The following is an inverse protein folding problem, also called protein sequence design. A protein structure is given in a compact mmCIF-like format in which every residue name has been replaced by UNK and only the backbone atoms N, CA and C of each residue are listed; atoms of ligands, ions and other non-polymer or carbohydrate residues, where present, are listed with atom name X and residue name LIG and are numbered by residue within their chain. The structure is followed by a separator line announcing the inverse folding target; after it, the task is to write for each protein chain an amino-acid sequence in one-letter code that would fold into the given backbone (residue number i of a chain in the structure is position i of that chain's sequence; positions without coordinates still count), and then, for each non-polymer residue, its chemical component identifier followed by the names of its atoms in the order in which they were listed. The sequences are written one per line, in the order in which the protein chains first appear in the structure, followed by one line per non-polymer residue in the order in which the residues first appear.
data_IF_990583969777
#
_entry.id   IF_990583969777
#
_cell.length_a   1.000
_cell.length_b   1.000
_cell.length_c   1.000
_cell.angle_alpha   90.00
_cell.angle_beta   90.00
_cell.angle_gamma   90.00
#
_symmetry.space_group_name_H-M   'P 1'
#
loop_
_entity.id
_entity.type
_entity.pdbx_description
1 polymer ?
#
# COMPACT_ATOMS: atom_id res chain seq x y z
N UNK A 1 33.46 9.76 2.62
CA UNK A 1 32.44 11.02 1.90
C UNK A 1 30.90 10.34 2.49
N UNK A 2 30.39 11.32 3.34
CA UNK A 2 29.58 11.50 3.74
C UNK A 2 28.23 11.89 2.76
N UNK A 3 27.27 10.85 2.82
CA UNK A 3 26.24 10.82 1.96
C UNK A 3 25.13 11.53 2.29
N UNK A 4 24.47 13.08 1.45
CA UNK A 4 23.93 13.51 1.56
C UNK A 4 22.50 13.73 0.56
N UNK A 5 21.14 14.17 1.28
CA UNK A 5 19.95 14.19 0.49
C UNK A 5 19.95 12.94 0.21
N UNK A 6 19.10 12.09 1.38
CA UNK A 6 18.89 10.72 1.22
C UNK A 6 17.41 10.47 0.87
N UNK A 7 17.25 10.20 -0.49
CA UNK A 7 15.90 9.33 -0.27
C UNK A 7 15.65 8.20 0.26
N UNK A 8 14.56 7.86 1.00
CA UNK A 8 14.52 7.28 1.61
C UNK A 8 13.23 6.07 1.38
N UNK A 9 13.39 4.92 0.99
CA UNK A 9 12.49 4.00 0.35
C UNK A 9 11.98 3.07 1.35
N UNK A 10 12.60 1.79 3.05
CA UNK A 10 12.27 1.66 3.56
C UNK A 10 13.19 1.41 4.33
N UNK A 11 13.17 1.07 5.72
CA UNK A 11 13.58 1.04 7.02
C UNK A 11 13.00 -1.34 6.84
N UNK A 12 14.22 -1.45 7.48
CA UNK A 12 14.30 -3.04 7.83
C UNK A 12 15.11 -3.41 9.20
N UNK A 13 15.03 -4.42 9.60
CA UNK A 13 16.52 -5.01 10.45
C UNK A 13 18.02 -5.42 9.53
N UNK A 14 18.14 -5.43 10.40
CA UNK A 14 20.19 -5.72 9.44
C UNK A 14 19.97 -6.99 9.11
N UNK A 15 19.94 -6.80 7.82
CA UNK A 15 20.30 -7.60 6.89
C UNK A 15 21.16 -9.23 7.56
N UNK A 16 20.98 -10.42 7.80
CA UNK A 16 21.86 -11.47 8.36
C UNK A 16 22.99 -11.88 7.03
N UNK A 17 22.13 -11.47 5.78
CA UNK A 17 22.68 -12.27 4.66
C UNK A 17 22.57 -10.91 3.36
N UNK A 18 23.99 -10.76 2.06
CA UNK A 18 23.91 -9.81 1.70
C UNK A 18 22.70 -9.67 1.13
N UNK A 19 22.25 -8.64 0.57
CA UNK A 19 20.40 -7.91 -0.12
C UNK A 19 21.15 -7.92 -1.70
N UNK A 20 20.39 -7.91 -2.40
CA UNK A 20 20.61 -7.79 -4.08
C UNK A 20 19.61 -6.47 -3.88
N UNK A 21 20.52 -5.61 -3.91
CA UNK A 21 19.95 -4.04 -3.69
C UNK A 21 19.22 -3.97 -5.01
N UNK A 22 18.02 -3.12 -5.37
CA UNK A 22 17.70 -2.78 -6.48
C UNK A 22 18.28 -1.45 -7.50
N UNK A 23 18.10 -1.11 -8.68
CA UNK A 23 17.95 -0.30 -9.40
C UNK A 23 17.21 1.17 -8.41
N UNK A 24 17.54 1.79 -8.59
CA UNK A 24 17.02 2.90 -7.58
C UNK A 24 16.43 4.20 -8.76
N UNK A 25 15.79 5.13 -8.32
CA UNK A 25 15.07 5.93 -9.88
C UNK A 25 16.27 6.69 -10.45
N UNK A 26 17.35 7.29 -10.00
CA UNK A 26 18.27 8.00 -10.49
C UNK A 26 19.70 7.56 -9.92
N UNK A 27 20.13 7.05 -9.24
CA UNK A 27 20.94 6.65 -8.50
C UNK A 27 20.98 5.25 -8.20
N UNK A 28 22.19 4.51 -8.08
CA UNK A 28 22.18 2.96 -6.89
C UNK A 28 21.56 3.50 -5.93
N UNK A 29 21.00 2.05 -5.13
CA UNK A 29 20.14 1.93 -3.44
C UNK A 29 21.30 1.71 -2.75
N UNK A 30 21.55 2.13 -1.98
CA UNK A 30 22.31 1.83 -0.74
C UNK A 30 22.12 1.32 0.48
N UNK A 31 22.69 0.48 1.27
CA UNK A 31 22.33 0.21 2.68
C UNK A 31 23.00 1.13 3.25
N UNK A 32 22.03 1.58 4.07
CA UNK A 32 22.74 2.16 5.98
C UNK A 32 22.50 1.69 7.09
N UNK A 33 23.68 0.73 7.58
CA UNK A 33 23.11 0.51 9.06
C UNK A 33 23.78 1.29 9.87
N UNK A 34 22.25 1.32 10.98
CA UNK A 34 22.33 2.00 11.64
C UNK A 34 22.70 0.95 13.08
N UNK A 35 22.07 0.92 14.41
CA UNK A 35 22.57 0.41 15.77
C UNK A 35 21.82 -1.33 15.25
N UNK A 36 20.11 -1.02 15.12
CA UNK A 36 19.54 -2.55 15.00
C UNK A 36 18.64 -2.55 14.09
N UNK A 37 18.65 -1.48 13.11
CA UNK A 37 17.63 -0.91 12.07
C UNK A 37 18.42 -0.61 11.17
N UNK A 38 18.23 -1.02 9.69
CA UNK A 38 19.19 -0.37 8.51
C UNK A 38 18.08 0.17 7.86
N UNK A 39 18.46 1.28 7.14
CA UNK A 39 18.01 1.88 6.20
C UNK A 39 18.09 1.75 4.77
N UNK A 40 17.59 1.70 3.93
CA UNK A 40 17.50 1.67 2.40
C UNK A 40 17.23 3.07 1.48
N UNK A 41 18.33 3.39 0.69
CA UNK A 41 18.30 5.44 0.74
C UNK A 41 19.07 5.30 -0.72
N UNK A 42 18.67 6.21 -1.33
CA UNK A 42 19.43 6.11 -2.62
C UNK A 42 19.67 7.94 -2.15
N UNK A 43 21.33 8.09 -2.32
CA UNK A 43 21.58 9.15 -2.53
C UNK A 43 21.31 10.48 -3.40
N UNK A 44 21.88 11.61 -3.21
CA UNK A 44 21.59 12.60 -4.23
C UNK A 44 20.05 13.01 -4.95
N UNK A 45 19.20 12.55 -4.35
CA UNK A 45 18.42 13.00 -5.23
C UNK A 45 17.14 14.33 -4.45
N UNK A 46 16.99 15.39 -5.44
CA UNK A 46 16.95 16.65 -4.84
C UNK A 46 14.80 16.32 -5.32
N UNK A 47 14.65 16.72 -4.33
CA UNK A 47 12.70 16.38 -5.05
C UNK A 47 12.27 17.62 -5.67
N UNK A 48 12.79 18.68 -5.61
CA UNK A 48 12.69 20.09 -6.37
C UNK A 48 12.72 19.77 -7.74
N UNK A 49 13.52 18.77 -8.25
CA UNK A 49 13.96 19.21 -9.62
C UNK A 49 13.30 18.02 -10.31
N UNK A 50 12.26 17.13 -9.51
CA UNK A 50 11.29 16.90 -10.08
C UNK A 50 9.53 17.36 -10.34
N UNK A 51 9.63 18.05 -9.16
CA UNK A 51 8.25 19.03 -8.84
C UNK A 51 7.54 19.43 -10.55
N UNK A 52 8.18 20.53 -11.42
CA UNK A 52 8.12 21.01 -12.26
C UNK A 52 7.75 19.98 -13.53
N UNK A 53 7.88 18.42 -13.15
CA UNK A 53 7.17 17.58 -14.17
C UNK A 53 6.58 16.45 -13.72
N UNK A 54 4.90 16.47 -14.11
CA UNK A 54 4.35 15.25 -13.48
C UNK A 54 4.65 13.74 -14.00
N UNK A 55 5.25 13.77 -15.63
CA UNK A 55 5.58 12.28 -15.93
C UNK A 55 6.90 11.79 -15.24
N UNK A 56 8.05 12.48 -14.68
CA UNK A 56 8.78 12.41 -14.02
C UNK A 56 8.88 12.27 -12.27
N UNK A 57 7.33 12.37 -12.27
CA UNK A 57 6.62 12.72 -10.39
C UNK A 57 6.16 10.74 -10.09
N UNK A 58 5.46 10.30 -11.80
CA UNK A 58 5.29 9.05 -11.75
C UNK A 58 6.03 8.63 -11.77
N UNK A 59 7.24 8.57 -12.78
CA UNK A 59 8.22 7.25 -13.06
C UNK A 59 9.24 7.41 -11.49
N UNK A 60 8.61 8.50 -10.77
CA UNK A 60 9.67 8.40 -9.35
C UNK A 60 8.81 7.79 -8.84
N UNK A 61 7.79 7.65 -8.47
CA UNK A 61 6.74 6.98 -7.82
C UNK A 61 6.79 5.25 -8.16
N UNK A 62 6.55 5.25 -9.60
CA UNK A 62 6.64 4.17 -10.30
C UNK A 62 7.87 3.07 -9.74
N UNK A 63 9.20 3.95 -8.93
CA UNK A 63 10.51 3.21 -8.90
C UNK A 63 10.24 3.21 -7.56
N UNK A 64 9.64 3.94 -6.78
CA UNK A 64 9.77 4.19 -5.55
C UNK A 64 9.07 2.52 -5.15
N UNK A 65 7.96 2.29 -5.73
CA UNK A 65 7.31 1.31 -5.47
C UNK A 65 7.93 0.02 -6.01
N UNK A 66 8.75 -0.09 -6.97
CA UNK A 66 9.29 -1.53 -7.73
C UNK A 66 10.45 -1.27 -6.54
N UNK A 67 11.58 -0.45 -5.87
CA UNK A 67 12.42 -0.68 -5.05
C UNK A 67 11.46 -1.55 -3.59
N UNK A 68 10.89 -0.79 -3.15
CA UNK A 68 9.89 -1.55 -2.34
C UNK A 68 9.77 -3.38 -2.38
N UNK A 69 8.82 -3.54 -3.32
CA UNK A 69 8.45 -4.63 -3.75
C UNK A 69 10.06 -6.00 -3.96
N UNK A 70 11.15 -5.26 -4.76
CA UNK A 70 12.03 -5.99 -5.14
C UNK A 70 12.76 -6.50 -3.43
N UNK A 71 12.34 -5.37 -2.52
CA UNK A 71 13.12 -5.57 -1.40
C UNK A 71 12.41 -6.85 -0.69
N UNK A 72 11.26 -6.46 -0.53
CA UNK A 72 10.24 -7.02 0.28
C UNK A 72 10.14 -8.64 -0.53
N UNK A 73 10.66 -9.23 -1.61
CA UNK A 73 10.49 -10.05 -2.20
C UNK A 73 11.53 -11.29 -1.07
N UNK A 74 13.21 -10.21 -0.72
CA UNK A 74 14.39 -11.15 -0.09
C UNK A 74 13.86 -10.86 1.29
N UNK A 75 13.03 -9.80 1.96
CA UNK A 75 13.53 -9.31 3.28
C UNK A 75 12.07 -8.82 4.00
N UNK A 76 11.82 -9.14 4.99
CA UNK A 76 10.88 -7.88 5.96
C UNK A 76 11.07 -6.59 5.82
N UNK A 77 10.46 -5.26 5.00
CA UNK A 77 10.73 -4.27 4.97
C UNK A 77 9.62 -3.65 5.56
N UNK A 78 9.72 -2.16 6.30
CA UNK A 78 8.81 -1.41 6.57
C UNK A 78 8.70 0.13 5.54
N UNK A 79 7.83 -0.20 4.53
CA UNK A 79 7.90 0.76 3.38
C UNK A 79 7.76 2.26 4.22
N UNK A 80 8.25 3.06 3.54
CA UNK A 80 8.02 4.75 3.86
C UNK A 80 7.41 5.43 2.61
N UNK A 81 6.44 6.25 2.83
CA UNK A 81 5.64 7.68 2.14
C UNK A 81 6.70 7.79 1.22
N UNK A 82 6.26 7.68 -0.15
CA UNK A 82 6.53 8.44 -0.94
C UNK A 82 6.93 10.13 -1.23
N UNK A 83 8.30 9.99 -1.21
CA UNK A 83 9.31 11.76 -1.11
C UNK A 83 9.78 11.79 0.28
N UNK A 84 9.45 10.75 1.40
CA UNK A 84 11.00 10.62 2.44
C UNK A 84 11.70 10.76 2.19
N UNK A 85 12.57 12.07 3.02
CA UNK A 85 13.79 12.02 2.50
C UNK A 85 14.53 12.60 3.78
N UNK A 86 16.31 12.05 3.60
CA UNK A 86 16.95 12.81 4.93
C UNK A 86 18.05 13.80 4.43
N UNK A 87 18.13 15.08 4.88
CA UNK A 87 19.49 15.65 4.60
C UNK A 87 20.51 15.33 4.74
N UNK A 88 21.08 14.58 5.88
CA UNK A 88 22.46 13.81 6.11
C UNK A 88 22.43 12.18 6.42
N UNK A 89 23.37 11.55 6.78
CA UNK A 89 23.23 10.31 7.14
C UNK A 89 23.21 10.33 9.12
N UNK A 90 23.69 11.67 9.79
CA UNK A 90 23.80 11.84 11.00
C UNK A 90 21.86 11.75 11.59
N UNK A 91 21.32 12.56 10.49
CA UNK A 91 19.81 13.07 10.42
C UNK A 91 19.07 11.23 10.69
N UNK A 92 19.44 10.78 9.67
CA UNK A 92 18.90 9.49 9.46
C UNK A 92 19.08 8.73 10.25
N UNK A 93 20.46 8.04 11.51
CA UNK A 93 20.89 7.64 11.85
C UNK A 93 19.91 7.98 13.68
N UNK A 94 19.94 9.49 13.94
CA UNK A 94 19.27 9.53 14.91
C UNK A 94 18.06 9.38 14.75
N UNK A 95 17.52 9.60 13.61
CA UNK A 95 15.62 8.79 13.47
C UNK A 95 15.68 7.78 13.65
N UNK A 96 16.40 6.64 13.32
CA UNK A 96 16.13 5.35 13.58
C UNK A 96 16.75 5.25 15.07
N UNK A 97 17.55 5.56 15.56
CA UNK A 97 17.77 5.22 17.14
C UNK A 97 16.28 5.50 17.77
N UNK A 98 15.77 7.08 17.77
CA UNK A 98 14.82 7.81 18.32
C UNK A 98 13.53 6.57 18.07
N UNK A 99 12.99 5.98 16.96
CA UNK A 99 12.47 5.64 16.72
C UNK A 99 12.26 3.99 17.07
N UNK A 100 13.39 3.44 16.94
CA UNK A 100 13.58 1.90 17.02
C UNK A 100 12.81 1.03 17.47
N UNK A 101 12.65 0.96 18.81
CA UNK A 101 11.78 -0.26 19.67
C UNK A 101 10.41 0.56 18.98
N UNK A 102 9.78 1.44 17.87
CA UNK A 102 8.53 1.58 17.18
C UNK A 102 8.46 0.71 16.15
N UNK A 103 10.08 0.98 15.46
CA UNK A 103 9.99 0.29 14.14
C UNK A 103 10.03 -1.44 14.15
N UNK A 104 10.86 -1.62 15.30
CA UNK A 104 11.53 -3.16 15.49
C UNK A 104 9.86 -4.43 15.80
N UNK A 105 8.67 -3.12 16.71
CA UNK A 105 7.65 -3.73 16.97
C UNK A 105 7.12 -4.18 15.73
N UNK A 106 6.66 -2.79 14.84
CA UNK A 106 6.05 -2.98 13.15
C UNK A 106 6.84 -3.78 12.64
N UNK A 107 7.87 -4.37 12.50
CA UNK A 107 8.68 -4.98 11.80
C UNK A 107 8.30 -6.16 12.35
N UNK A 108 8.30 -7.10 13.61
CA UNK A 108 8.00 -8.00 14.17
C UNK A 108 6.62 -8.59 14.26
N UNK A 109 5.78 -7.42 14.01
CA UNK A 109 4.44 -7.87 13.51
C UNK A 109 4.14 -8.69 12.26
N UNK A 110 4.66 -7.53 11.33
CA UNK A 110 4.44 -8.46 10.00
C UNK A 110 5.34 -8.99 9.56
N UNK A 111 6.21 -9.33 10.05
CA UNK A 111 7.38 -10.46 9.92
C UNK A 111 6.76 -12.15 9.41
N UNK A 112 7.19 -12.68 7.99
CA UNK A 112 6.12 -13.35 7.60
C UNK A 112 5.18 -13.08 6.76
N UNK A 113 4.27 -12.04 6.75
CA UNK A 113 2.70 -12.27 6.87
C UNK A 113 3.15 -11.36 5.29
N UNK A 114 2.18 -11.53 4.57
CA UNK A 114 1.96 -10.63 2.86
C UNK A 114 0.75 -9.55 3.68
N UNK A 115 0.90 -8.69 2.48
CA UNK A 115 -0.30 -7.80 2.38
C UNK A 115 -1.17 -8.29 1.40
N UNK A 116 -2.62 -7.97 1.44
CA UNK A 116 -3.00 -8.31 0.27
C UNK A 116 -4.55 -7.46 0.60
N UNK A 117 -4.49 -6.59 -1.07
CA UNK A 117 -6.28 -5.72 -1.14
C UNK A 117 -7.05 -6.25 -2.17
N UNK A 118 -8.18 -6.75 -1.60
CA UNK A 118 -9.42 -6.98 -2.02
C UNK A 118 -10.19 -6.20 -2.36
N UNK A 119 -10.20 -5.53 -3.95
CA UNK A 119 -11.01 -4.69 -4.01
C UNK A 119 -12.76 -5.37 -4.91
N UNK A 120 -13.67 -4.85 -4.16
CA UNK A 120 -14.95 -5.40 -4.50
C UNK A 120 -16.01 -4.21 -5.16
N UNK A 121 -16.27 -4.79 -6.46
CA UNK A 121 -16.70 -3.61 -7.64
C UNK A 121 -18.42 -4.34 -7.43
N UNK A 122 -19.51 -3.45 -7.47
CA UNK A 122 -20.61 -3.40 -7.54
C UNK A 122 -21.08 -3.79 -8.79
N UNK A 123 -21.92 -4.73 -9.08
CA UNK A 123 -22.52 -4.80 -10.32
C UNK A 123 -23.70 -3.61 -10.83
N UNK A 124 -23.59 -2.94 -12.12
CA UNK A 124 -24.80 -2.20 -12.20
C UNK A 124 -26.01 -2.85 -12.65
N UNK A 125 -27.08 -2.25 -12.36
CA UNK A 125 -28.40 -3.12 -12.61
C UNK A 125 -28.67 -1.71 -13.98
N UNK A 126 -29.19 -2.43 -14.65
CA UNK A 126 -29.86 -2.05 -16.39
C UNK A 126 -30.95 -1.43 -16.03
N UNK A 127 -30.99 -0.11 -16.50
CA UNK A 127 -31.98 0.48 -16.31
C UNK A 127 -33.38 0.18 -17.72
N UNK A 128 -33.95 -0.39 -17.29
CA UNK A 128 -35.40 -0.53 -18.18
C UNK A 128 -35.90 0.38 -18.66
N UNK A 129 -36.16 0.91 -19.61
CA UNK A 129 -36.81 1.98 -20.00
C UNK A 129 -37.96 1.88 -20.15
N UNK A 130 -39.12 2.18 -19.69
CA UNK A 130 -40.83 1.87 -19.72
C UNK A 130 -40.82 2.24 -21.14
N UNK A 131 -41.62 1.01 -22.09
CA UNK A 131 -42.12 1.60 -23.22
C UNK A 131 -43.52 2.08 -22.84
N UNK A 132 -43.62 3.10 -23.96
CA UNK A 132 -45.17 4.11 -24.27
C UNK A 132 -45.76 3.67 -23.52
N UNK A 133 -46.39 4.48 -22.52
CA UNK A 133 -47.75 4.03 -21.63
C UNK A 133 -48.06 5.21 -20.89
N UNK A 134 -48.74 5.41 -19.95
CA UNK A 134 -49.81 6.46 -19.79
C UNK A 134 -49.16 6.87 -18.65
N UNK A 135 -49.67 8.12 -17.54
CA UNK A 135 -49.23 8.52 -16.34
C UNK A 135 -49.44 7.70 -15.42
N UNK A 136 -50.27 6.77 -15.32
CA UNK A 136 -50.61 5.68 -14.15
C UNK A 136 -49.43 4.50 -14.53
N UNK A 137 -49.15 4.10 -15.22
CA UNK A 137 -48.05 3.16 -15.84
C UNK A 137 -46.47 3.70 -15.59
N UNK A 138 -46.24 4.91 -15.86
CA UNK A 138 -45.12 5.58 -15.69
C UNK A 138 -45.28 5.12 -14.32
N UNK A 139 -45.96 6.10 -13.24
CA UNK A 139 -46.17 5.84 -11.65
C UNK A 139 -45.54 4.64 -11.25
N UNK A 140 -46.08 3.65 -11.66
CA UNK A 140 -46.33 2.57 -11.43
C UNK A 140 -44.76 1.78 -11.63
N UNK A 141 -44.44 2.14 -12.80
CA UNK A 141 -42.66 1.41 -13.35
C UNK A 141 -41.93 2.42 -12.83
N UNK A 142 -42.22 3.78 -12.42
CA UNK A 142 -41.38 4.45 -11.03
C UNK A 142 -41.01 3.62 -9.65
N UNK A 143 -42.04 3.61 -9.45
CA UNK A 143 -42.43 2.87 -7.91
C UNK A 143 -41.48 1.67 -7.90
N UNK A 144 -41.57 0.66 -8.58
CA UNK A 144 -41.12 -0.50 -9.12
C UNK A 144 -39.63 -0.69 -9.24
N UNK A 145 -39.00 0.32 -10.15
CA UNK A 145 -37.76 0.95 -10.28
C UNK A 145 -37.14 0.99 -8.87
N UNK A 146 -37.28 2.23 -8.02
CA UNK A 146 -37.01 2.55 -6.67
C UNK A 146 -36.61 1.29 -6.12
N UNK A 147 -37.63 0.56 -6.19
CA UNK A 147 -37.73 -1.19 -5.48
C UNK A 147 -36.90 -2.03 -5.83
N UNK A 148 -36.47 -1.99 -6.88
CA UNK A 148 -35.33 -2.89 -7.47
C UNK A 148 -34.31 -2.53 -7.20
N UNK A 149 -34.03 -1.43 -7.26
CA UNK A 149 -32.66 -0.55 -7.25
C UNK A 149 -32.56 -0.76 -5.40
N UNK A 150 -33.62 -0.63 -4.65
CA UNK A 150 -33.33 -1.02 -3.23
C UNK A 150 -32.85 -2.03 -3.22
N UNK A 151 -33.76 -2.88 -3.47
CA UNK A 151 -33.56 -4.36 -3.00
C UNK A 151 -32.13 -5.33 -3.77
N UNK A 152 -31.82 -4.52 -4.89
CA UNK A 152 -30.22 -5.13 -5.58
C UNK A 152 -29.39 -4.53 -4.62
N UNK A 153 -29.45 -2.81 -3.73
CA UNK A 153 -28.67 -2.10 -3.29
C UNK A 153 -28.35 -3.05 -1.99
N UNK A 154 -29.31 -3.78 -1.18
CA UNK A 154 -29.84 -4.60 0.08
C UNK A 154 -29.24 -6.06 -0.08
N UNK A 155 -29.22 -6.75 -1.41
CA UNK A 155 -28.70 -8.12 -1.55
C UNK A 155 -26.65 -7.48 -1.79
N UNK A 156 -26.36 -6.96 -2.86
CA UNK A 156 -25.13 -6.56 -2.80
C UNK A 156 -24.13 -6.48 -1.58
N UNK A 157 -24.84 -5.57 -0.72
CA UNK A 157 -24.77 -5.44 0.71
C UNK A 157 -24.92 -6.20 1.42
N UNK A 158 -25.77 -7.25 1.28
CA UNK A 158 -25.70 -8.91 1.96
C UNK A 158 -24.36 -9.35 1.52
N UNK A 159 -24.58 -9.85 -0.07
CA UNK A 159 -23.11 -10.42 -0.40
C UNK A 159 -21.91 -10.09 -0.20
N UNK A 160 -21.05 -8.59 0.08
CA UNK A 160 -20.48 -7.93 0.91
C UNK A 160 -20.05 -8.46 2.10
N UNK A 161 -20.88 -8.40 2.59
CA UNK A 161 -21.03 -8.72 4.52
C UNK A 161 -20.86 -9.99 4.46
N UNK A 162 -21.38 -10.72 3.88
CA UNK A 162 -20.92 -12.55 3.88
C UNK A 162 -19.51 -12.76 3.46
N UNK A 163 -18.83 -12.01 2.41
CA UNK A 163 -17.59 -12.26 1.92
C UNK A 163 -16.60 -11.74 3.15
N UNK A 164 -17.14 -10.80 3.81
CA UNK A 164 -16.13 -10.24 5.03
C UNK A 164 -16.10 -11.27 5.90
N UNK A 165 -17.09 -11.71 6.07
CA UNK A 165 -17.51 -12.74 7.50
C UNK A 165 -16.44 -13.69 6.99
N UNK A 166 -17.32 -14.59 6.26
CA UNK A 166 -15.72 -15.92 5.65
C UNK A 166 -14.04 -15.68 5.40
N UNK A 167 -13.94 -14.66 5.10
CA UNK A 167 -12.31 -13.96 4.93
C UNK A 167 -12.03 -14.12 6.89
N UNK A 168 -12.90 -12.97 7.35
CA UNK A 168 -12.44 -13.23 8.76
C UNK A 168 -12.49 -14.16 9.90
N UNK A 169 -13.59 -15.31 9.34
CA UNK A 169 -13.12 -16.41 10.18
C UNK A 169 -12.17 -17.42 9.58
N UNK A 170 -11.96 -17.19 8.65
CA UNK A 170 -10.79 -18.08 7.62
C UNK A 170 -9.48 -17.53 8.64
N UNK A 171 -9.06 -16.17 8.95
CA UNK A 171 -8.06 -15.76 9.52
C UNK A 171 -8.31 -16.29 10.92
N UNK A 172 -9.56 -16.60 11.36
CA UNK A 172 -9.29 -17.34 13.20
C UNK A 172 -8.93 -18.69 12.90
N UNK A 173 -9.53 -18.91 12.01
CA UNK A 173 -9.33 -20.36 11.78
C UNK A 173 -7.43 -20.53 11.77
N UNK A 174 -6.78 -20.12 11.06
CA UNK A 174 -5.42 -20.07 10.95
C UNK A 174 -4.67 -19.69 12.03
N UNK A 175 -5.24 -18.92 12.81
CA UNK A 175 -4.77 -18.15 14.32
C UNK A 175 -4.64 -19.86 15.12
N UNK A 176 -5.34 -20.14 15.37
CA UNK A 176 -5.68 -21.21 16.05
C UNK A 176 -5.20 -22.81 15.86
N UNK A 177 -4.52 -22.75 14.83
CA UNK A 177 -3.73 -23.78 14.05
C UNK A 177 -2.47 -23.73 14.49
N UNK A 178 -1.79 -22.68 14.99
CA UNK A 178 -0.33 -22.49 14.67
C UNK A 178 0.21 -22.01 16.22
N UNK A 179 -0.87 -22.46 16.99
CA UNK A 179 -0.87 -22.07 18.39
C UNK A 179 -0.29 -24.02 18.92
#
# INVERSE_FOLDING_TARGET
MELENLYTYAFLEIPSSPLILPQGAANQVVLINGTELAAIVEPGIFLESFQNNDEKIIQMALSHDRVICELFQQITVLPLRFGTYFTSTNNLLNHLKSHEKEYQNKLEKINGKNEFTLKLIPRMIEEIVPSEGGGKDYFLAKKQRYQNQNNFSIAQAAEKQNLIDLITNANKWLKLRRN
#
